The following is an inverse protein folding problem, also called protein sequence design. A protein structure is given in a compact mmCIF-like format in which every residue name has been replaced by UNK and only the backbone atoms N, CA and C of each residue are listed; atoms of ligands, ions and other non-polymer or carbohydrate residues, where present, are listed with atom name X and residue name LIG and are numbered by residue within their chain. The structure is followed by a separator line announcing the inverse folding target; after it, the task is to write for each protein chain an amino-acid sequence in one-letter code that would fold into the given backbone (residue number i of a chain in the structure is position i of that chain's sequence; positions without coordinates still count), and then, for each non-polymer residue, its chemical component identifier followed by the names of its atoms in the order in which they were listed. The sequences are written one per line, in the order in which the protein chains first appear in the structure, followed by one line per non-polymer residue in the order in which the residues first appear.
data_IF_235008991502
#
_entry.id   IF_235008991502
#
_cell.length_a   1.000
_cell.length_b   1.000
_cell.length_c   1.000
_cell.angle_alpha   90.00
_cell.angle_beta   90.00
_cell.angle_gamma   90.00
#
_symmetry.space_group_name_H-M   'P 1'
#
loop_
_entity.id
_entity.type
_entity.pdbx_description
1 polymer ?
#
# COMPACT_ATOMS: atom_id res chain seq x y z
N UNK A 1 38.55 -0.75 -3.93
CA UNK A 1 38.37 -1.23 -2.47
C UNK A 1 36.56 -0.94 -2.85
N UNK A 2 35.56 -2.22 -3.79
CA UNK A 2 34.12 -1.64 -3.97
C UNK A 2 33.31 -2.16 -2.64
N UNK A 3 32.73 -0.68 -1.85
CA UNK A 3 32.10 -0.61 -1.11
C UNK A 3 30.67 -1.53 -1.29
N UNK A 4 30.63 -2.80 -1.05
CA UNK A 4 29.21 -3.08 -0.95
C UNK A 4 28.19 -2.81 -0.85
N UNK A 5 26.79 -2.08 -1.67
CA UNK A 5 25.61 -1.50 -1.38
C UNK A 5 25.03 -1.83 0.11
N UNK A 6 25.29 -0.92 0.88
CA UNK A 6 24.74 -0.86 2.08
C UNK A 6 23.19 -0.75 2.07
N UNK A 7 22.22 -1.75 2.18
CA UNK A 7 20.80 -1.29 2.40
C UNK A 7 20.47 -0.78 3.36
N UNK A 8 19.73 0.23 2.94
CA UNK A 8 19.03 0.70 4.62
C UNK A 8 18.13 -0.04 5.64
N UNK A 9 18.06 0.50 6.50
CA UNK A 9 17.26 -0.05 7.55
C UNK A 9 15.86 -0.02 7.50
N UNK A 10 15.42 -0.31 8.16
CA UNK A 10 13.34 0.48 8.28
C UNK A 10 13.30 1.77 8.81
N UNK A 11 14.66 1.47 9.80
CA UNK A 11 14.62 3.13 10.91
C UNK A 11 15.20 4.35 10.19
N UNK A 12 16.12 3.81 9.24
CA UNK A 12 16.70 4.82 7.94
C UNK A 12 15.41 5.48 6.99
N UNK A 13 15.10 4.36 6.28
CA UNK A 13 13.90 4.67 5.54
C UNK A 13 12.69 5.54 6.32
N UNK A 14 12.78 5.20 7.30
CA UNK A 14 11.19 6.15 8.21
C UNK A 14 11.92 7.51 8.25
N UNK A 15 13.30 7.79 9.07
CA UNK A 15 14.15 8.64 9.00
C UNK A 15 13.93 9.60 7.65
N UNK A 16 14.08 8.93 6.46
CA UNK A 16 14.14 9.47 5.36
C UNK A 16 12.47 10.13 5.01
N UNK A 17 11.43 8.91 5.03
CA UNK A 17 10.27 9.79 5.03
C UNK A 17 9.71 10.77 5.56
N UNK A 18 10.10 10.50 6.82
CA UNK A 18 10.13 11.89 7.24
C UNK A 18 10.05 13.25 7.39
N UNK A 19 11.19 13.35 6.73
CA UNK A 19 12.58 14.41 6.20
C UNK A 19 11.82 14.98 4.26
N UNK A 20 11.36 13.80 3.63
CA UNK A 20 10.86 13.69 2.34
C UNK A 20 9.53 14.49 2.28
N UNK A 21 9.18 15.58 1.55
CA UNK A 21 7.94 16.35 1.88
C UNK A 21 7.02 15.92 0.70
N UNK A 22 8.37 15.38 -0.37
CA UNK A 22 7.64 15.34 -1.80
C UNK A 22 6.89 13.56 -1.60
N UNK A 23 7.85 13.00 -1.05
CA UNK A 23 7.10 11.14 -0.82
C UNK A 23 5.73 11.69 -0.01
N UNK A 24 5.74 12.37 0.85
CA UNK A 24 4.89 12.59 1.86
C UNK A 24 3.24 12.88 1.23
N UNK A 25 3.41 13.77 0.53
CA UNK A 25 2.36 14.75 -0.66
C UNK A 25 2.19 13.85 -1.12
N UNK A 26 2.56 12.62 -1.95
CA UNK A 26 2.04 11.80 -2.86
C UNK A 26 1.24 10.75 -2.10
N UNK A 27 2.05 10.13 -0.89
CA UNK A 27 1.15 9.16 0.03
C UNK A 27 -0.25 9.76 0.01
N UNK A 28 -0.33 10.82 0.85
CA UNK A 28 -1.20 11.64 1.09
C UNK A 28 -2.39 12.02 0.31
N UNK A 29 -1.69 12.45 -1.66
CA UNK A 29 -2.98 11.98 -2.10
C UNK A 29 -3.24 10.56 -2.37
N UNK A 30 -2.25 9.62 -2.47
CA UNK A 30 -2.68 8.60 -2.68
C UNK A 30 -3.70 8.11 -1.52
N UNK A 31 -3.65 8.48 -0.66
CA UNK A 31 -4.77 8.04 0.15
C UNK A 31 -6.44 8.40 0.00
N UNK A 32 -6.01 10.22 -0.09
CA UNK A 32 -7.24 10.77 -0.85
C UNK A 32 -8.09 10.09 -1.27
N UNK A 33 -7.21 9.90 -2.89
CA UNK A 33 -7.83 9.45 -3.96
C UNK A 33 -8.47 8.38 -4.08
N UNK A 34 -7.51 7.21 -3.50
CA UNK A 34 -7.52 5.63 -3.12
C UNK A 34 -8.64 5.14 -2.45
N UNK A 35 -8.82 5.73 -1.32
CA UNK A 35 -9.21 5.36 0.22
C UNK A 35 -10.54 6.25 0.62
N UNK A 36 -10.56 7.82 -0.01
CA UNK A 36 -11.02 8.81 0.19
C UNK A 36 -11.24 8.93 1.69
N UNK A 37 -10.11 8.95 2.44
CA UNK A 37 -9.37 9.43 3.38
C UNK A 37 -9.38 10.80 3.46
N UNK A 38 -9.75 11.82 4.63
CA UNK A 38 -9.88 13.03 5.01
C UNK A 38 -8.19 13.33 5.06
N UNK A 39 -7.89 14.68 5.20
CA UNK A 39 -6.22 14.77 4.89
C UNK A 39 -5.89 14.83 6.24
N UNK A 40 -6.29 14.91 7.33
CA UNK A 40 -6.13 14.54 9.06
C UNK A 40 -6.09 13.04 8.98
N UNK A 41 -6.94 12.45 8.63
CA UNK A 41 -6.82 11.05 8.78
C UNK A 41 -5.75 10.33 8.02
N UNK A 42 -5.08 11.16 6.47
CA UNK A 42 -4.38 10.05 6.01
C UNK A 42 -3.26 10.85 6.58
N UNK A 43 -2.77 11.98 7.32
CA UNK A 43 -1.79 12.54 8.13
C UNK A 43 -1.60 11.15 8.74
N UNK A 44 -2.27 10.95 10.07
CA UNK A 44 -2.29 9.92 10.92
C UNK A 44 -1.97 8.38 10.77
N UNK A 45 -2.24 8.11 9.74
CA UNK A 45 -1.95 7.03 8.82
C UNK A 45 -0.49 7.14 8.48
N UNK A 46 -0.36 8.23 8.04
CA UNK A 46 1.10 8.17 7.34
C UNK A 46 2.18 8.23 9.03
N UNK A 47 1.59 9.18 9.85
CA UNK A 47 2.16 8.96 10.88
C UNK A 47 2.47 7.51 12.12
N UNK A 48 1.12 6.45 11.92
CA UNK A 48 1.19 5.65 12.16
C UNK A 48 2.41 4.19 11.37
N UNK A 49 2.65 4.68 9.74
CA UNK A 49 3.25 4.31 9.02
C UNK A 49 4.43 4.42 9.31
N UNK A 50 4.86 5.38 9.70
CA UNK A 50 6.45 6.11 10.29
C UNK A 50 7.15 5.42 12.19
N UNK A 51 5.89 5.25 12.09
CA UNK A 51 6.01 4.49 13.85
C UNK A 51 6.26 2.86 13.79
N UNK A 52 5.80 2.79 12.94
CA UNK A 52 5.96 0.85 12.39
C UNK A 52 6.92 0.84 11.55
N UNK A 53 7.64 1.61 11.09
CA UNK A 53 8.66 1.52 10.05
C UNK A 53 10.44 1.60 11.44
N UNK A 54 9.80 2.56 12.32
CA UNK A 54 10.97 2.88 13.42
C UNK A 54 10.81 1.92 14.25
N UNK A 55 9.65 0.47 14.61
CA UNK A 55 9.71 -0.28 15.43
C UNK A 55 10.52 -1.63 14.94
N UNK A 56 10.40 -1.85 13.51
CA UNK A 56 10.69 -2.72 12.81
C UNK A 56 12.34 -3.12 12.54
N UNK A 57 13.22 -3.56 12.64
CA UNK A 57 14.79 -3.76 12.57
C UNK A 57 15.04 -4.69 11.31
N UNK A 58 14.70 -4.54 10.17
CA UNK A 58 14.26 -4.89 8.92
C UNK A 58 15.53 -4.09 7.74
N UNK A 59 16.22 -4.91 6.95
CA UNK A 59 16.90 -4.35 6.06
C UNK A 59 16.29 -4.70 4.93
N UNK A 60 15.90 -2.97 4.13
CA UNK A 60 14.72 -2.83 3.19
C UNK A 60 15.75 -2.66 1.68
N UNK A 61 15.61 -3.50 0.87
CA UNK A 61 16.13 -3.43 -0.33
C UNK A 61 15.34 -2.62 -1.35
N UNK A 62 14.47 -1.99 -1.30
CA UNK A 62 13.31 -0.96 -1.80
C UNK A 62 12.51 0.10 -1.27
N UNK A 63 13.29 0.47 -0.49
CA UNK A 63 12.91 1.65 0.41
C UNK A 63 11.42 2.29 -0.24
N UNK A 64 11.31 2.66 -1.54
CA UNK A 64 10.06 3.08 -1.54
C UNK A 64 8.66 2.42 -1.85
N UNK A 65 8.58 1.32 -2.38
CA UNK A 65 7.97 0.12 -2.49
C UNK A 65 7.62 -0.32 -1.10
N UNK A 66 8.66 -0.38 0.01
CA UNK A 66 8.56 -0.61 1.15
C UNK A 66 7.50 -0.08 2.37
N UNK A 67 7.73 1.12 2.03
CA UNK A 67 7.04 2.42 2.57
C UNK A 67 5.78 2.17 2.16
N UNK A 68 5.19 2.33 0.48
CA UNK A 68 4.41 2.57 -0.04
C UNK A 68 3.36 1.28 0.52
N UNK A 69 3.84 -0.11 0.74
CA UNK A 69 3.30 -1.27 0.97
C UNK A 69 2.72 -1.43 2.38
N UNK A 70 3.46 -0.24 3.05
CA UNK A 70 2.94 -0.31 4.67
C UNK A 70 2.28 0.18 4.73
N UNK A 71 2.07 1.68 4.35
CA UNK A 71 1.41 2.76 4.22
C UNK A 71 -0.31 2.56 3.92
N UNK A 72 -0.06 1.69 2.62
CA UNK A 72 -1.09 1.04 2.30
C UNK A 72 -1.79 -0.25 2.82
N UNK A 73 -1.13 -0.83 3.99
CA UNK A 73 -1.77 -1.57 5.06
C UNK A 73 -2.43 -1.02 5.76
N UNK A 74 -1.64 0.01 6.25
CA UNK A 74 -2.40 0.77 7.28
C UNK A 74 -3.58 1.73 6.56
N UNK A 75 -3.53 2.01 5.70
CA UNK A 75 -5.14 2.70 5.27
C UNK A 75 -5.96 1.78 4.89
N UNK A 76 -5.78 0.71 4.47
CA UNK A 76 -6.81 -0.66 4.49
C UNK A 76 -6.97 -1.13 6.11
N UNK A 77 -6.09 -1.41 6.90
CA UNK A 77 -6.55 -1.20 8.47
C UNK A 77 -7.35 -0.17 9.16
N UNK A 78 -6.81 0.85 9.11
CA UNK A 78 -7.87 2.38 9.38
C UNK A 78 -9.49 2.12 8.74
N UNK A 79 -9.58 2.15 7.39
CA UNK A 79 -11.02 1.94 7.12
C UNK A 79 -11.64 0.29 7.95
N UNK A 80 -11.20 -0.75 7.98
CA UNK A 80 -11.54 -1.56 8.47
C UNK A 80 -11.96 -1.67 10.19
N UNK A 81 -10.75 -0.97 10.22
CA UNK A 81 -11.49 -0.41 12.01
C UNK A 81 -13.10 0.76 12.08
N UNK A 82 -12.63 1.61 10.67
CA UNK A 82 -14.04 2.50 10.74
C UNK A 82 -15.12 1.68 10.64
N UNK A 83 -15.05 0.53 9.35
CA UNK A 83 -16.35 0.36 9.36
C UNK A 83 -16.81 -0.78 10.71
N UNK A 84 -16.03 -0.92 11.46
CA UNK A 84 -15.83 -1.64 12.35
C UNK A 84 -16.99 -1.17 13.33
N UNK A 85 -16.58 0.14 14.04
CA UNK A 85 -16.68 0.82 14.69
C UNK A 85 -18.25 1.45 14.06
N UNK A 86 -18.15 1.81 13.01
CA UNK A 86 -19.79 2.30 12.11
C UNK A 86 -20.81 0.91 12.24
N UNK A 87 -20.06 -0.13 12.49
CA UNK A 87 -21.48 -1.42 12.87
C UNK A 87 -22.25 -1.14 14.53
N UNK A 88 -21.28 -1.17 15.00
CA UNK A 88 -21.33 -0.42 16.68
C UNK A 88 -21.98 0.63 17.22
N UNK A 89 -21.94 1.38 16.07
CA UNK A 89 -22.64 2.67 16.25
C UNK A 89 -23.23 3.75 15.18
N UNK A 90 -24.87 3.03 15.27
CA UNK A 90 -25.32 3.56 13.80
C UNK A 90 -25.49 4.88 13.51
N UNK A 91 -25.60 5.52 14.58
CA UNK A 91 -25.87 7.11 14.13
C UNK A 91 -24.89 8.32 14.00
N UNK A 92 -23.97 8.16 13.60
CA UNK A 92 -22.39 8.97 13.61
C UNK A 92 -22.38 8.76 12.08
N UNK A 93 -23.47 10.21 11.81
CA UNK A 93 -22.72 10.87 10.56
C UNK A 93 -21.75 11.48 10.50
N UNK A 94 -20.67 10.41 9.70
CA UNK A 94 -19.30 11.69 9.49
C UNK A 94 -19.34 11.87 7.99
N UNK A 95 -19.49 12.78 7.64
CA UNK A 95 -19.78 13.66 6.29
C UNK A 95 -17.81 14.16 6.68
N UNK A 96 -17.04 13.15 5.87
CA UNK A 96 -16.21 13.46 5.22
C UNK A 96 -15.69 13.31 3.48
N UNK A 97 -15.49 14.79 3.24
CA UNK A 97 -15.14 14.95 2.12
C UNK A 97 -14.04 14.19 1.53
N UNK A 98 -14.24 13.70 0.29
CA UNK A 98 -13.24 13.06 -0.23
C UNK A 98 -11.98 14.15 -0.79
N UNK A 99 -10.74 13.81 -0.31
CA UNK A 99 -10.22 14.57 -0.81
C UNK A 99 -9.55 14.26 -2.20
N UNK A 100 -10.20 15.41 -3.33
CA UNK A 100 -9.69 15.51 -5.05
C UNK A 100 -8.45 15.49 -5.00
N UNK A 101 -7.81 15.30 -5.05
CA UNK A 101 -6.01 15.22 -5.49
C UNK A 101 -5.93 15.20 -6.57
N UNK A 102 -5.30 15.63 -7.71
CA UNK A 102 -5.08 15.21 -9.16
C UNK A 102 -4.47 13.15 -8.88
N UNK A 103 -4.89 12.55 -9.63
CA UNK A 103 -3.73 11.08 -9.30
C UNK A 103 -2.58 11.28 -9.76
N UNK A 104 -1.58 10.27 -9.57
CA UNK A 104 -0.19 10.60 -9.71
C UNK A 104 -0.20 10.26 -11.17
N UNK A 105 0.74 10.90 -11.85
CA UNK A 105 0.63 11.24 -13.22
C UNK A 105 1.13 10.12 -13.76
N UNK A 106 0.13 9.11 -13.98
CA UNK A 106 0.84 7.77 -15.02
C UNK A 106 0.54 8.18 -16.09
N UNK A 107 1.67 8.18 -17.15
CA UNK A 107 1.40 8.16 -18.54
C UNK A 107 0.75 7.12 -18.67
N UNK A 108 0.43 7.04 -20.22
CA UNK A 108 0.13 6.17 -20.81
C UNK A 108 0.98 4.94 -21.14
N UNK A 109 2.03 5.32 -21.33
CA UNK A 109 3.37 3.91 -21.80
C UNK A 109 3.18 3.16 -20.41
N UNK A 110 2.95 3.30 -18.88
CA UNK A 110 3.05 2.99 -17.78
C UNK A 110 1.55 1.87 -17.64
N UNK A 111 0.47 2.67 -18.00
CA UNK A 111 -0.24 1.62 -18.30
C UNK A 111 -0.12 0.33 -18.78
N UNK A 112 0.40 0.37 -20.13
CA UNK A 112 0.46 -0.48 -21.60
C UNK A 112 0.85 -1.56 -20.73
N UNK A 113 2.26 -1.03 -20.64
CA UNK A 113 2.94 -1.61 -19.44
C UNK A 113 2.61 -2.80 -18.14
N UNK A 114 1.82 -2.07 -17.75
CA UNK A 114 1.20 -3.02 -16.28
C UNK A 114 0.14 -3.46 -16.79
N UNK A 115 -1.27 -3.13 -17.87
CA UNK A 115 -1.63 -4.82 -18.80
C UNK A 115 -0.67 -5.84 -19.56
N UNK A 116 0.93 -5.54 -20.08
CA UNK A 116 1.17 -6.60 -20.62
C UNK A 116 1.45 -7.58 -19.31
N UNK A 117 2.48 -7.20 -17.93
CA UNK A 117 2.58 -7.59 -16.96
C UNK A 117 1.66 -8.32 -16.06
N UNK A 118 0.71 -7.73 -16.09
CA UNK A 118 -0.31 -8.12 -15.48
C UNK A 118 -1.46 -9.79 -16.92
N UNK A 119 -0.80 -9.50 -17.47
CA UNK A 119 -1.13 -10.74 -18.65
C UNK A 119 -0.16 -11.99 -18.09
N UNK A 120 0.90 -11.93 -17.93
CA UNK A 120 2.23 -13.11 -17.79
C UNK A 120 1.89 -13.52 -16.38
N UNK A 121 1.17 -13.18 -15.22
CA UNK A 121 0.75 -13.42 -13.90
C UNK A 121 -0.70 -14.38 -13.94
N UNK A 122 -0.53 -15.68 -13.00
CA UNK A 122 -1.88 -16.49 -12.59
C UNK A 122 -2.81 -15.61 -12.60
N UNK A 123 -4.14 -15.77 -12.96
CA UNK A 123 -5.70 -15.59 -13.04
C UNK A 123 -5.90 -15.05 -11.28
N UNK A 124 -5.32 -15.94 -10.06
CA UNK A 124 -5.51 -16.16 -9.03
C UNK A 124 -4.50 -14.70 -8.08
N UNK A 125 -2.79 -14.82 -8.72
CA UNK A 125 -2.22 -12.98 -8.81
C UNK A 125 -2.80 -12.16 -8.97
N UNK A 126 -3.42 -11.81 -10.08
CA UNK A 126 -4.09 -10.99 -10.76
C UNK A 126 -5.06 -10.41 -10.07
N UNK A 127 -6.07 -11.34 -9.48
CA UNK A 127 -7.21 -11.33 -8.51
C UNK A 127 -6.45 -10.39 -7.59
N UNK A 128 -6.22 -10.92 -6.74
CA UNK A 128 -5.37 -11.30 -5.32
C UNK A 128 -4.32 -9.62 -5.01
N UNK A 129 -3.72 -9.27 -6.11
CA UNK A 129 -3.14 -7.80 -5.96
C UNK A 129 -4.13 -6.77 -6.83
N UNK A 130 -5.30 -7.17 -7.63
CA UNK A 130 -6.30 -5.96 -8.34
C UNK A 130 -7.31 -5.72 -7.16
N UNK A 131 -7.64 -6.66 -5.99
CA UNK A 131 -8.72 -6.59 -4.98
C UNK A 131 -7.34 -5.70 -4.34
N UNK A 132 -6.77 -6.12 -3.87
CA UNK A 132 -5.35 -5.62 -2.88
C UNK A 132 -5.04 -4.20 -3.20
N UNK A 133 -4.49 -4.02 -4.48
CA UNK A 133 -3.67 -2.71 -4.59
C UNK A 133 -4.78 -2.03 -5.41
N UNK A 134 -5.74 -2.21 -6.23
CA UNK A 134 -6.65 -1.75 -6.81
C UNK A 134 -8.08 -1.40 -6.24
N UNK A 135 -8.96 -2.05 -5.35
CA UNK A 135 -9.59 -2.01 -5.10
C UNK A 135 -9.89 -1.79 -3.57
N UNK A 136 -8.51 -1.63 -2.89
CA UNK A 136 -8.25 -0.96 -1.80
C UNK A 136 -8.87 -1.74 -0.51
N UNK A 137 -8.84 -3.61 -0.85
CA UNK A 137 -9.64 -4.60 0.37
C UNK A 137 -8.46 -4.97 0.90
N UNK A 138 -9.27 -4.73 2.12
CA UNK A 138 -8.06 -5.63 3.21
C UNK A 138 -7.78 -7.18 2.73
N UNK A 139 -6.46 -7.48 3.11
CA UNK A 139 -5.84 -8.48 3.14
C UNK A 139 -6.50 -9.58 3.22
N UNK A 140 -7.48 -9.58 4.13
CA UNK A 140 -8.27 -10.76 4.65
C UNK A 140 -9.41 -10.72 3.18
N UNK A 141 -9.71 -9.70 3.05
CA UNK A 141 -10.85 -9.76 1.73
C UNK A 141 -10.56 -10.35 0.31
N UNK A 142 -9.60 -10.05 0.64
CA UNK A 142 -8.60 -10.12 -1.12
C UNK A 142 -8.32 -11.71 -1.32
N UNK A 143 -7.58 -11.96 0.30
CA UNK A 143 -7.79 -13.67 -0.02
C UNK A 143 -8.82 -14.14 -0.18
N UNK A 144 -9.76 -13.89 0.54
CA UNK A 144 -11.37 -14.39 0.49
C UNK A 144 -11.86 -14.60 -1.13
N UNK A 145 -11.48 -13.48 -1.65
CA UNK A 145 -11.43 -13.15 -3.09
C UNK A 145 -11.02 -14.17 -4.05
N UNK A 146 -9.84 -14.53 -3.81
CA UNK A 146 -9.74 -16.20 -4.26
C UNK A 146 -9.52 -17.43 -3.71
N UNK A 147 -10.30 -17.48 -2.67
CA UNK A 147 -10.67 -18.27 -1.98
C UNK A 147 -9.23 -18.76 -1.23
N UNK A 148 -8.74 -17.98 -0.77
CA UNK A 148 -7.49 -18.61 -0.19
C UNK A 148 -7.18 -18.67 1.42
N UNK A 149 -6.63 -19.15 2.43
CA UNK A 149 -6.71 -18.99 3.86
C UNK A 149 -5.79 -17.85 4.06
N UNK A 150 -5.96 -17.03 5.03
CA UNK A 150 -5.99 -15.78 5.67
C UNK A 150 -4.15 -15.96 6.17
N UNK A 151 -4.46 -17.24 6.36
CA UNK A 151 -2.43 -17.11 7.05
C UNK A 151 -1.38 -17.61 5.62
N UNK A 152 -2.14 -18.00 4.59
CA UNK A 152 -1.20 -17.97 3.60
C UNK A 152 -1.30 -16.96 2.55
N UNK A 153 -2.09 -16.07 2.72
CA UNK A 153 -2.46 -14.84 1.56
C UNK A 153 -0.99 -14.58 1.54
N UNK A 154 -0.24 -14.00 2.69
CA UNK A 154 1.32 -13.00 2.63
C UNK A 154 1.99 -13.40 1.70
N UNK A 155 2.66 -14.81 2.62
CA UNK A 155 3.26 -15.60 0.94
C UNK A 155 3.29 -15.41 -0.26
N UNK A 156 1.43 -15.54 -0.46
CA UNK A 156 1.04 -16.05 -1.98
C UNK A 156 1.41 -14.67 -2.42
N UNK A 157 0.99 -13.28 -1.82
CA UNK A 157 1.18 -11.86 -2.22
C UNK A 157 2.48 -11.57 -2.43
N UNK A 158 3.74 -11.94 -1.49
CA UNK A 158 5.32 -11.89 -1.82
C UNK A 158 5.53 -12.72 -3.35
N UNK A 159 5.11 -14.13 -3.31
CA UNK A 159 5.45 -15.12 -4.17
C UNK A 159 4.60 -14.24 -6.26
N UNK A 160 3.42 -13.49 -5.75
CA UNK A 160 2.59 -12.74 -7.07
C UNK A 160 4.01 -10.97 -7.33
N UNK A 161 3.83 -10.84 -6.21
CA UNK A 161 5.20 -9.52 -6.64
C UNK A 161 6.64 -10.08 -7.32
N UNK A 162 6.94 -11.02 -6.26
CA UNK A 162 8.42 -11.64 -7.13
C UNK A 162 8.00 -11.91 -8.55
N UNK A 163 6.90 -12.55 -8.92
CA UNK A 163 6.70 -13.03 -10.34
C UNK A 163 6.47 -12.05 -11.39
N UNK A 164 5.68 -10.45 -10.91
CA UNK A 164 5.85 -9.53 -11.33
C UNK A 164 6.98 -9.09 -11.79
N UNK A 165 8.08 -8.61 -10.79
CA UNK A 165 9.16 -8.13 -10.83
C UNK A 165 10.30 -8.66 -11.83
N UNK A 166 9.53 -9.86 -12.08
CA UNK A 166 10.76 -10.60 -13.20
C UNK A 166 10.41 -10.46 -14.48
N UNK A 167 9.31 -9.94 -14.63
CA UNK A 167 8.47 -9.43 -15.99
C UNK A 167 8.43 -8.13 -16.37
N UNK A 168 8.82 -7.29 -15.36
CA UNK A 168 9.14 -6.00 -15.54
C UNK A 168 10.96 -5.90 -15.43
N UNK A 169 11.78 -6.41 -15.45
CA UNK A 169 13.31 -6.93 -15.32
C UNK A 169 13.62 -6.88 -16.78
#
# INVERSE_FOLDING_TARGET
METEPRFPTSREVAEALLLDAGQRSKLLAYAGARFGLALEDAEDVLQDTALELLRQRTIVRNPRGFVFSVFHGRCCDFLESRRRSRRLLPNSLSVTAPLTGPAPDETIDDRLALRQVFGEVSTSCRRLLLAYYVEGRSLREAASAIALAYSGVWKTMTRCLRRLRRCLA
#
